data_IF_646992084688
#
_entry.id   IF_646992084688
#
_cell.length_a   1.000
_cell.length_b   1.000
_cell.length_c   1.000
_cell.angle_alpha   90.00
_cell.angle_beta   90.00
_cell.angle_gamma   90.00
#
_symmetry.space_group_name_H-M   'P 1'
#
loop_
_entity.id
_entity.type
_entity.pdbx_description
1 polymer ?
#
# COMPACT_ATOMS: atom_id res chain seq x y z
N UNK A 1 -10.72 -33.80 -46.38
CA UNK A 1 -9.50 -33.52 -45.90
C UNK A 1 -8.61 -32.40 -46.27
N UNK A 2 -7.93 -32.26 -45.42
CA UNK A 2 -6.86 -30.82 -45.63
C UNK A 2 -7.40 -29.13 -45.62
N UNK A 3 -7.12 -28.96 -44.08
CA UNK A 3 -7.06 -27.46 -43.82
C UNK A 3 -5.77 -26.48 -44.96
N UNK A 4 -5.92 -25.18 -44.80
CA UNK A 4 -5.16 -24.24 -44.59
C UNK A 4 -5.47 -23.01 -44.68
N UNK A 5 -5.66 -21.79 -43.07
CA UNK A 5 -5.01 -21.38 -42.72
C UNK A 5 -4.48 -19.25 -43.82
N UNK A 6 -4.94 -18.57 -43.11
CA UNK A 6 -4.23 -17.21 -43.21
C UNK A 6 -3.34 -16.71 -44.16
N UNK A 7 -3.67 -16.21 -45.23
CA UNK A 7 -2.51 -15.06 -45.19
C UNK A 7 -2.53 -13.63 -45.71
N UNK A 8 -2.82 -12.42 -44.80
CA UNK A 8 -2.87 -11.27 -44.62
C UNK A 8 -0.60 -10.68 -44.63
N UNK A 9 -0.62 -10.01 -45.99
CA UNK A 9 0.72 -9.89 -45.87
C UNK A 9 1.14 -8.26 -44.49
N UNK A 10 2.25 -8.81 -44.59
CA UNK A 10 2.65 -7.49 -43.90
C UNK A 10 3.13 -6.29 -44.34
N UNK A 11 3.53 -5.17 -44.76
CA UNK A 11 4.01 -4.11 -44.90
C UNK A 11 4.68 -2.91 -43.55
N UNK A 12 5.77 -3.19 -43.23
CA UNK A 12 6.47 -3.08 -42.54
C UNK A 12 6.41 -1.29 -42.49
N UNK A 13 6.46 -0.40 -40.97
CA UNK A 13 6.90 0.69 -40.54
C UNK A 13 8.05 0.43 -39.31
N UNK A 14 9.24 -0.26 -40.03
CA UNK A 14 9.89 0.38 -38.58
C UNK A 14 10.28 1.76 -38.43
N UNK A 15 10.35 1.90 -37.12
CA UNK A 15 10.06 3.61 -36.48
C UNK A 15 10.39 3.27 -34.95
N UNK A 16 11.37 2.70 -34.56
CA UNK A 16 12.02 2.87 -33.65
C UNK A 16 11.97 3.92 -33.07
N UNK A 17 11.65 4.56 -31.94
CA UNK A 17 11.58 4.95 -31.18
C UNK A 17 11.35 4.37 -29.65
N UNK A 18 12.31 4.51 -29.02
CA UNK A 18 12.73 3.85 -27.47
C UNK A 18 11.64 4.80 -26.22
N UNK A 19 11.25 4.56 -25.50
CA UNK A 19 10.90 5.58 -24.71
C UNK A 19 12.26 6.50 -24.27
N UNK A 20 11.79 7.37 -24.66
CA UNK A 20 13.14 8.30 -23.80
C UNK A 20 12.96 8.57 -22.76
N UNK A 21 13.83 8.01 -21.72
CA UNK A 21 13.20 8.55 -20.33
C UNK A 21 13.98 9.46 -20.15
N UNK A 22 13.17 10.32 -20.71
CA UNK A 22 13.16 12.05 -19.80
C UNK A 22 13.52 12.55 -18.41
N UNK A 23 15.20 11.80 -18.08
CA UNK A 23 15.54 12.30 -16.59
C UNK A 23 15.18 13.82 -16.35
N UNK A 24 14.04 13.79 -16.01
CA UNK A 24 13.92 15.07 -14.88
C UNK A 24 13.94 15.10 -13.89
N UNK A 25 15.10 15.25 -13.66
CA UNK A 25 15.90 15.51 -12.25
C UNK A 25 15.38 17.11 -11.71
N UNK A 26 14.25 16.89 -11.13
CA UNK A 26 13.12 18.28 -11.03
C UNK A 26 13.58 18.18 -9.13
N UNK A 27 14.49 18.61 -8.78
CA UNK A 27 14.70 19.55 -7.74
C UNK A 27 13.69 19.01 -6.78
N UNK A 28 14.15 18.34 -5.76
CA UNK A 28 13.02 18.17 -4.42
C UNK A 28 12.70 19.60 -3.86
N UNK A 29 11.70 19.50 -3.97
CA UNK A 29 10.43 20.63 -3.39
C UNK A 29 9.28 19.69 -2.36
N UNK A 30 10.26 19.57 -1.28
CA UNK A 30 8.99 18.93 -0.04
C UNK A 30 7.76 19.47 -0.32
N UNK A 31 6.95 19.13 -0.98
CA UNK A 31 5.66 19.31 -1.25
C UNK A 31 4.68 18.61 -0.25
N UNK A 32 3.94 19.64 0.47
CA UNK A 32 3.27 18.77 1.27
C UNK A 32 2.07 17.74 0.26
N UNK A 33 2.05 16.18 1.33
CA UNK A 33 1.20 15.31 0.27
C UNK A 33 -0.42 15.57 0.24
N UNK A 34 -0.40 16.30 -0.83
CA UNK A 34 -1.79 16.50 -1.05
C UNK A 34 -2.14 15.83 -2.11
N UNK A 35 -2.16 14.28 -2.26
CA UNK A 35 -3.04 13.99 -3.39
C UNK A 35 -4.13 13.08 -2.92
N UNK A 36 -5.30 13.64 -2.66
CA UNK A 36 -6.28 13.37 -2.30
C UNK A 36 -6.85 12.35 -3.66
N UNK A 37 -6.15 11.72 -4.13
CA UNK A 37 -7.02 10.16 -5.19
C UNK A 37 -7.34 9.44 -4.01
N UNK A 38 -8.91 9.22 -4.15
CA UNK A 38 -9.14 7.87 -3.37
C UNK A 38 -8.33 6.61 -3.76
N UNK A 39 -7.99 6.26 -2.43
CA UNK A 39 -7.17 4.67 -2.22
C UNK A 39 -7.68 3.63 -3.21
N UNK A 40 -6.83 3.33 -4.01
CA UNK A 40 -7.05 2.28 -4.76
C UNK A 40 -7.84 0.81 -3.94
N UNK A 41 -8.22 -0.24 -4.49
CA UNK A 41 -8.68 -1.53 -3.58
C UNK A 41 -7.17 -1.90 -3.15
N UNK A 42 -6.57 -2.55 -3.59
CA UNK A 42 -5.29 -3.00 -3.41
C UNK A 42 -4.23 -1.73 -2.18
N UNK A 43 -4.22 -0.77 -2.21
CA UNK A 43 -3.74 0.17 -1.31
C UNK A 43 -4.41 0.19 0.28
N UNK A 44 -6.01 -0.09 -0.15
CA UNK A 44 -6.58 0.02 0.99
C UNK A 44 -5.94 -1.39 1.91
N UNK A 45 -6.15 -2.22 0.87
CA UNK A 45 -5.77 -3.89 1.47
C UNK A 45 -4.43 -3.73 1.74
N UNK A 46 -3.44 -3.30 1.11
CA UNK A 46 -2.17 -2.98 1.89
C UNK A 46 -1.75 -2.51 2.89
N UNK A 47 -2.35 -1.03 2.85
CA UNK A 47 -2.52 -0.50 4.56
C UNK A 47 -3.66 -1.20 5.28
N UNK A 48 -4.45 -1.69 5.00
CA UNK A 48 -5.35 -2.31 6.31
C UNK A 48 -4.11 -3.67 6.59
N UNK A 49 -3.40 -4.44 6.15
CA UNK A 49 -2.78 -5.27 6.39
C UNK A 49 -1.75 -4.70 7.78
N UNK A 50 -1.29 -3.50 6.91
CA UNK A 50 -0.03 -3.06 7.65
C UNK A 50 -0.51 -2.07 8.99
N UNK A 51 -1.75 -1.88 9.28
CA UNK A 51 -2.00 -1.15 10.84
C UNK A 51 -2.41 -2.62 11.29
N UNK A 52 -3.16 -3.37 10.90
CA UNK A 52 -2.99 -4.50 12.19
C UNK A 52 -1.89 -5.03 12.20
N UNK A 53 -0.77 -5.59 11.27
CA UNK A 53 0.21 -5.93 11.79
C UNK A 53 1.09 -4.99 12.61
N UNK A 54 1.08 -3.80 12.72
CA UNK A 54 1.47 -2.96 13.86
C UNK A 54 0.73 -3.27 14.89
N UNK A 55 -0.74 -3.00 15.47
CA UNK A 55 -1.00 -3.57 16.50
C UNK A 55 -0.76 -4.74 16.82
N UNK A 56 -0.92 -6.21 16.24
CA UNK A 56 -0.65 -7.29 16.45
C UNK A 56 0.73 -7.46 16.92
N UNK A 57 1.90 -6.68 16.22
CA UNK A 57 3.11 -6.70 17.06
C UNK A 57 3.54 -6.14 18.45
N UNK A 58 3.00 -4.91 18.43
CA UNK A 58 2.65 -4.78 20.11
C UNK A 58 1.51 -5.53 21.08
N UNK A 59 1.00 -5.98 21.02
CA UNK A 59 0.24 -7.01 21.46
C UNK A 59 0.97 -8.22 21.83
N UNK A 60 1.88 -8.58 20.75
CA UNK A 60 2.86 -10.13 21.27
C UNK A 60 3.88 -9.41 21.47
N UNK A 61 4.61 -8.58 21.76
CA UNK A 61 5.90 -7.97 22.47
C UNK A 61 5.36 -6.51 23.35
N UNK A 62 4.88 -7.22 24.39
CA UNK A 62 4.93 -6.19 25.77
C UNK A 62 5.99 -5.19 25.70
N UNK A 63 7.23 -5.68 26.04
CA UNK A 63 8.38 -4.92 26.06
C UNK A 63 8.49 -4.12 25.24
N UNK A 64 8.33 -4.15 23.25
CA UNK A 64 8.35 -2.85 22.82
C UNK A 64 7.26 -1.90 23.39
N UNK A 65 6.04 -2.59 23.77
CA UNK A 65 5.14 -1.60 24.42
C UNK A 65 5.40 -0.55 25.77
N UNK A 66 6.44 -1.65 26.79
CA UNK A 66 7.28 -1.09 27.45
C UNK A 66 8.14 0.06 27.13
N UNK A 67 8.99 -0.60 26.31
CA UNK A 67 9.71 0.76 25.80
C UNK A 67 9.28 1.82 25.27
N UNK A 68 7.92 2.30 24.54
CA UNK A 68 7.23 2.88 23.90
C UNK A 68 6.88 3.53 25.21
N UNK A 69 5.76 3.13 25.83
CA UNK A 69 5.68 3.76 27.41
C UNK A 69 6.83 4.09 28.08
N UNK A 70 8.23 3.93 28.26
CA UNK A 70 9.21 4.35 28.89
C UNK A 70 10.07 5.68 28.20
N UNK A 71 9.92 6.08 26.82
CA UNK A 71 10.54 6.48 26.02
C UNK A 71 9.85 8.37 26.42
N UNK A 72 10.97 9.35 25.96
CA UNK A 72 9.81 10.70 25.70
C UNK A 72 8.38 10.42 26.10
N UNK A 73 7.81 11.75 26.37
CA UNK A 73 6.52 11.42 26.71
C UNK A 73 5.37 11.65 25.07
N UNK A 74 6.53 11.82 23.92
CA UNK A 74 5.86 11.88 23.06
C UNK A 74 5.06 10.43 22.04
N UNK A 75 6.36 9.14 22.61
CA UNK A 75 6.12 7.79 22.36
C UNK A 75 4.87 7.08 22.79
N UNK A 76 5.24 7.39 24.59
CA UNK A 76 3.79 6.71 25.43
C UNK A 76 2.97 7.49 25.01
N UNK A 77 2.49 8.54 24.57
CA UNK A 77 1.32 8.98 23.89
C UNK A 77 0.89 8.36 22.94
N UNK A 78 2.24 7.68 21.74
CA UNK A 78 1.73 7.16 20.84
C UNK A 78 1.10 6.26 20.65
N UNK A 79 1.26 5.53 21.90
CA UNK A 79 0.85 3.61 22.09
C UNK A 79 -0.95 3.64 22.13
N UNK A 80 -1.76 4.49 22.58
CA UNK A 80 -3.06 4.08 22.31
C UNK A 80 -3.25 4.78 20.67
N UNK A 81 -3.06 5.53 20.23
CA UNK A 81 -2.77 6.06 18.73
C UNK A 81 -2.54 4.81 17.99
N UNK A 82 -1.40 3.85 18.06
CA UNK A 82 -1.08 2.74 17.32
C UNK A 82 -2.08 1.71 17.43
N UNK A 83 -2.46 1.44 18.67
CA UNK A 83 -4.05 0.55 18.99
C UNK A 83 -4.80 1.35 18.28
N UNK A 84 -5.34 2.28 17.86
CA UNK A 84 -6.74 2.91 17.37
C UNK A 84 -6.52 2.75 15.93
N UNK A 85 -4.97 2.34 15.17
CA UNK A 85 -4.69 2.59 14.17
C UNK A 85 -5.31 0.93 14.00
N UNK A 86 -4.39 -0.35 14.86
CA UNK A 86 -5.18 -1.43 14.50
C UNK A 86 -6.52 -1.34 14.07
N UNK A 87 -7.61 -1.29 15.18
CA UNK A 87 -9.05 -0.97 14.80
C UNK A 87 -9.20 -0.48 13.05
N UNK A 88 -8.46 0.38 13.21
CA UNK A 88 -8.82 1.67 11.60
C UNK A 88 -8.39 0.82 10.52
N UNK A 89 -7.37 -0.38 10.48
CA UNK A 89 -6.91 -1.04 9.82
C UNK A 89 -7.75 -2.36 9.59
N UNK A 90 -8.34 -2.94 10.23
CA UNK A 90 -9.83 -3.95 10.58
C UNK A 90 -10.90 -3.64 9.26
N UNK A 91 -11.42 -2.64 10.55
CA UNK A 91 -12.36 -1.86 9.09
C UNK A 91 -11.99 -1.11 8.17
N UNK A 92 -10.66 -0.92 7.60
CA UNK A 92 -10.02 -0.28 6.37
C UNK A 92 -10.19 -2.20 6.03
N UNK A 93 -10.07 -3.04 6.11
CA UNK A 93 -9.89 -4.26 5.08
C UNK A 93 -10.86 -4.93 5.16
N UNK A 94 -12.32 -4.94 6.01
CA UNK A 94 -13.73 -5.51 6.06
C UNK A 94 -13.91 -4.97 4.91
N UNK A 95 -13.99 -3.44 4.70
CA UNK A 95 -14.55 -2.36 3.78
C UNK A 95 -14.05 -3.10 2.35
N UNK A 96 -12.48 -3.04 2.24
CA UNK A 96 -11.97 -3.24 1.10
C UNK A 96 -12.24 -5.46 0.47
N UNK A 97 -12.40 -5.71 1.54
CA UNK A 97 -12.97 -7.77 1.53
C UNK A 97 -14.44 -7.31 0.71
N UNK A 98 -15.26 -7.08 1.73
CA UNK A 98 -16.63 -6.71 1.00
C UNK A 98 -16.43 -5.83 -0.28
N UNK A 99 -15.80 -4.81 -0.69
CA UNK A 99 -15.45 -4.65 -2.24
C UNK A 99 -14.99 -5.36 -2.96
N UNK A 100 -13.92 -6.16 -2.77
CA UNK A 100 -13.35 -7.51 -3.67
C UNK A 100 -14.58 -8.58 -3.46
N UNK A 101 -15.02 -8.99 -2.57
CA UNK A 101 -16.19 -10.15 -2.83
C UNK A 101 -17.11 -9.62 -3.67
N UNK A 102 -17.81 -8.04 -4.02
CA UNK A 102 -18.83 -7.57 -4.63
C UNK A 102 -18.28 -7.70 -5.98
N UNK A 103 -16.80 -7.94 -6.43
CA UNK A 103 -16.25 -7.80 -7.58
C UNK A 103 -15.86 -9.24 -8.31
N UNK A 104 -16.28 -10.82 -7.24
CA UNK A 104 -16.04 -11.63 -7.64
C UNK A 104 -14.93 -12.45 -7.34
N UNK A 105 -14.00 -11.47 -6.44
CA UNK A 105 -12.77 -12.29 -5.96
C UNK A 105 -12.81 -12.72 -4.45
N UNK A 106 -11.98 -13.91 -4.52
CA UNK A 106 -12.24 -14.63 -3.33
C UNK A 106 -11.15 -14.23 -2.24
N UNK A 107 -11.33 -14.52 -0.89
CA UNK A 107 -10.43 -13.76 0.25
C UNK A 107 -9.41 -14.27 0.10
N UNK A 108 -8.79 -15.66 -0.24
CA UNK A 108 -7.36 -15.47 -0.43
C UNK A 108 -6.62 -15.20 -1.82
N UNK A 109 -7.40 -14.47 -2.38
CA UNK A 109 -6.93 -13.46 -3.75
C UNK A 109 -6.99 -11.95 -3.23
N UNK A 110 -7.63 -11.47 -2.66
CA UNK A 110 -7.59 -10.32 -1.98
C UNK A 110 -6.43 -10.12 -0.88
N UNK A 111 -5.93 -11.23 0.09
CA UNK A 111 -5.26 -11.60 0.76
C UNK A 111 -3.80 -11.27 0.26
N UNK A 112 -3.68 -12.14 -0.73
CA UNK A 112 -2.41 -11.91 -1.79
C UNK A 112 -2.13 -10.36 -1.84
N UNK A 113 -3.47 -10.20 -2.73
CA UNK A 113 -2.86 -8.66 -3.38
C UNK A 113 -2.64 -7.79 -2.35
N UNK A 114 -3.16 -7.86 -0.96
CA UNK A 114 -2.66 -7.05 0.40
C UNK A 114 -1.23 -7.06 0.74
N UNK A 115 -0.92 -8.24 0.54
CA UNK A 115 0.31 -8.34 0.74
C UNK A 115 1.62 -8.17 -0.12
N UNK A 116 1.11 -8.63 -1.29
CA UNK A 116 1.68 -7.67 -2.27
C UNK A 116 1.80 -6.44 -2.57
N UNK A 117 0.43 -5.77 -2.67
CA UNK A 117 1.03 -3.73 -2.45
C UNK A 117 1.73 -3.88 -1.14
N UNK A 118 1.46 -4.26 0.04
CA UNK A 118 2.69 -3.91 0.96
C UNK A 118 3.66 -4.56 0.76
N UNK A 119 4.36 -5.37 -0.06
CA UNK A 119 5.83 -5.75 -0.20
C UNK A 119 6.19 -4.54 -0.94
N UNK A 120 5.55 -4.52 -1.73
CA UNK A 120 6.08 -3.65 -2.59
C UNK A 120 6.44 -2.61 -2.40
N UNK A 121 5.54 -1.91 -1.39
CA UNK A 121 6.17 -0.73 -0.85
C UNK A 121 7.55 -0.56 -0.06
N UNK A 122 7.77 -1.87 0.12
CA UNK A 122 9.09 -1.86 1.37
C UNK A 122 10.54 -2.83 0.34
N UNK A 123 10.05 -2.84 -1.04
CA UNK A 123 10.84 -3.47 -2.33
C UNK A 123 11.51 -2.09 -3.05
N UNK A 124 10.79 -1.02 -2.84
CA UNK A 124 11.41 0.28 -3.44
C UNK A 124 12.66 1.21 -2.47
N UNK A 125 12.63 0.26 -1.46
CA UNK A 125 13.77 1.12 -0.66
C UNK A 125 13.29 0.59 0.49
N UNK A 126 14.43 0.00 1.68
CA UNK A 126 14.23 -0.71 2.88
C UNK A 126 14.51 0.60 4.39
N UNK A 127 14.37 1.40 3.59
CA UNK A 127 15.17 2.87 4.94
C UNK A 127 13.76 3.35 5.79
N UNK A 128 14.28 3.92 6.52
CA UNK A 128 13.20 4.76 7.81
C UNK A 128 12.30 5.58 7.07
N UNK A 129 13.17 6.29 6.12
CA UNK A 129 12.06 7.26 5.73
C UNK A 129 11.19 6.82 4.52
N UNK A 130 11.18 5.84 4.31
CA UNK A 130 10.02 5.32 3.11
C UNK A 130 9.18 4.22 4.17
N UNK A 131 9.78 3.88 5.28
CA UNK A 131 8.80 3.34 6.31
C UNK A 131 7.72 4.14 6.70
N UNK A 132 8.67 5.17 6.94
CA UNK A 132 7.37 6.31 7.52
C UNK A 132 6.54 6.91 6.80
N UNK A 133 7.30 6.83 5.15
CA UNK A 133 6.04 7.64 4.21
C UNK A 133 4.82 6.56 3.62
N UNK A 134 5.25 5.25 3.91
CA UNK A 134 4.14 4.29 3.71
C UNK A 134 3.29 4.60 4.78
N UNK A 135 3.77 4.40 6.05
CA UNK A 135 2.74 4.89 7.26
C UNK A 135 2.46 5.97 7.60
N UNK A 136 2.87 6.80 7.16
CA UNK A 136 2.04 8.13 6.92
C UNK A 136 0.78 8.26 5.82
N UNK A 137 0.92 7.43 4.82
CA UNK A 137 0.16 7.43 3.19
C UNK A 137 -1.20 6.56 4.38
N UNK A 138 -0.89 5.28 4.55
CA UNK A 138 -1.67 4.42 5.24
C UNK A 138 -2.85 4.96 6.11
N UNK A 139 -1.97 5.97 7.42
CA UNK A 139 -2.81 6.54 8.26
C UNK A 139 -3.71 7.44 7.23
N UNK A 140 -3.34 8.33 6.36
CA UNK A 140 -4.43 9.36 5.42
C UNK A 140 -5.28 8.63 4.63
N UNK A 141 -5.41 6.99 4.08
CA UNK A 141 -6.54 6.10 3.65
C UNK A 141 -7.03 5.83 5.26
N UNK A 142 -6.59 5.43 6.03
CA UNK A 142 -7.94 4.87 7.06
C UNK A 142 -8.03 5.91 7.77
N UNK A 143 -7.92 7.21 7.60
CA UNK A 143 -8.39 8.25 8.70
C UNK A 143 -9.74 7.88 7.90
N UNK A 144 -11.23 8.57 8.63
CA UNK A 144 -12.36 8.08 8.47
C UNK A 144 -12.61 9.76 7.87
N UNK A 145 -13.11 9.09 6.44
CA UNK A 145 -13.34 10.39 5.70
C UNK A 145 -15.05 11.56 6.55
N UNK A 146 -14.62 12.76 6.88
CA UNK A 146 -14.96 13.97 7.45
C UNK A 146 -16.18 14.20 6.57
#
# INVERSE_FOLDING_TARGET
MKTIVSAILVAAVFGAAGPAVAASAAKSATQPVTQTAPAGLDERLGCGVMLVTIDEILQRNPDLATKFSKGDGSSAAMLPMLRMLGASGEILLDKAYAEGLAQGQTPTVLYRRGVANLSANFAAGGGKDQAMAVFTRCMAVAAPAS
#
